data_IF_296690507691
#
_entry.id   IF_296690507691
#
_cell.length_a   1.000
_cell.length_b   1.000
_cell.length_c   1.000
_cell.angle_alpha   90.00
_cell.angle_beta   90.00
_cell.angle_gamma   90.00
#
_symmetry.space_group_name_H-M   'P 1'
#
loop_
_entity.id
_entity.type
_entity.pdbx_description
1 polymer ?
#
# COMPACT_ATOMS: atom_id res chain seq x y z
N UNK A 1 -15.62 -15.44 0.93
CA UNK A 1 -14.51 -15.64 0.25
C UNK A 1 -13.26 -15.27 1.34
N UNK A 2 -12.20 -16.43 1.58
CA UNK A 2 -10.98 -16.10 2.13
C UNK A 2 -10.05 -16.38 1.47
N UNK A 3 -8.86 -15.51 1.49
CA UNK A 3 -7.38 -15.52 0.55
C UNK A 3 -6.46 -16.16 1.68
N UNK A 4 -5.53 -17.23 1.51
CA UNK A 4 -5.09 -17.26 2.29
C UNK A 4 -3.08 -16.76 2.45
N UNK A 5 -1.93 -17.18 3.30
CA UNK A 5 -0.87 -16.73 2.59
C UNK A 5 -1.31 -17.04 1.09
N UNK A 6 0.25 -16.54 0.78
CA UNK A 6 0.85 -16.24 -0.53
C UNK A 6 0.03 -15.05 -1.59
N UNK A 7 0.29 -15.78 -2.95
CA UNK A 7 0.21 -14.60 -4.46
C UNK A 7 -1.54 -14.41 -4.84
N UNK A 8 -2.38 -13.85 -4.76
CA UNK A 8 -3.68 -14.03 -4.91
C UNK A 8 -3.57 -13.09 -6.16
N UNK A 9 -4.10 -13.41 -7.72
CA UNK A 9 -4.32 -12.59 -8.58
C UNK A 9 -6.13 -12.21 -8.69
N UNK A 10 -6.66 -11.22 -8.74
CA UNK A 10 -7.81 -10.40 -8.60
C UNK A 10 -7.95 -10.01 -10.18
N UNK A 11 -8.43 -10.76 -10.82
CA UNK A 11 -8.94 -10.39 -12.71
C UNK A 11 -9.94 -10.59 -12.65
N UNK A 12 -10.36 -9.51 -14.14
CA UNK A 12 -11.57 -8.98 -14.33
C UNK A 12 -11.75 -7.78 -15.32
N UNK A 13 -12.66 -7.52 -16.37
CA UNK A 13 -12.70 -6.37 -16.97
C UNK A 13 -12.78 -5.12 -16.12
N UNK A 14 -12.76 -3.96 -17.30
CA UNK A 14 -12.99 -2.65 -16.76
C UNK A 14 -14.09 -2.26 -16.21
N UNK A 15 -14.24 -1.92 -14.93
CA UNK A 15 -15.67 -1.41 -14.31
C UNK A 15 -15.80 -2.93 -13.08
N UNK A 16 -15.54 -3.72 -13.33
CA UNK A 16 -15.99 -5.18 -12.48
C UNK A 16 -15.95 -4.59 -11.48
N UNK A 17 -15.29 -3.98 -11.06
CA UNK A 17 -15.24 -3.14 -9.26
C UNK A 17 -14.03 -4.02 -8.30
N UNK A 18 -12.98 -4.13 -9.43
CA UNK A 18 -11.35 -5.05 -8.82
C UNK A 18 -11.07 -3.51 -7.75
N UNK A 19 -10.42 -2.58 -8.48
CA UNK A 19 -10.38 -1.26 -7.74
C UNK A 19 -10.99 -0.96 -6.25
N UNK A 20 -12.71 -0.84 -6.53
CA UNK A 20 -13.84 -0.93 -5.52
C UNK A 20 -13.39 -2.39 -4.51
N UNK A 21 -13.36 -3.17 -4.92
CA UNK A 21 -12.31 -4.55 -3.77
C UNK A 21 -11.17 -3.71 -3.39
N UNK A 22 -10.48 -3.84 -3.68
CA UNK A 22 -8.81 -3.27 -3.15
C UNK A 22 -8.98 -2.27 -2.34
N UNK A 23 -9.34 -1.30 -2.73
CA UNK A 23 -9.96 -0.41 -1.65
C UNK A 23 -10.83 -0.60 -0.36
N UNK A 24 -11.82 -1.39 -0.55
CA UNK A 24 -12.65 -2.11 0.87
C UNK A 24 -11.73 -3.00 1.75
N UNK A 25 -10.83 -3.52 0.88
CA UNK A 25 -9.83 -4.39 1.80
C UNK A 25 -8.68 -3.42 2.37
N UNK A 26 -7.87 -2.28 1.68
CA UNK A 26 -7.60 -1.80 2.50
C UNK A 26 -8.33 -0.72 3.42
N UNK A 27 -9.72 -0.76 3.54
CA UNK A 27 -10.12 0.40 4.67
C UNK A 27 -10.42 1.36 4.29
N UNK A 28 -10.11 2.03 2.88
CA UNK A 28 -10.83 3.24 2.47
C UNK A 28 -12.39 2.98 1.91
N UNK A 29 -12.78 2.20 1.73
CA UNK A 29 -14.16 1.91 1.41
C UNK A 29 -15.04 1.45 2.34
N UNK A 30 -16.08 1.65 2.65
CA UNK A 30 -17.24 0.95 3.45
C UNK A 30 -17.81 0.24 2.24
N UNK A 31 -17.97 -1.23 3.22
CA UNK A 31 -18.84 -2.30 2.14
C UNK A 31 -19.95 -2.31 2.38
N UNK A 32 -20.97 -2.20 1.20
CA UNK A 32 -22.12 -2.26 1.66
C UNK A 32 -22.80 -2.82 2.20
N UNK A 33 -22.37 -4.36 2.20
CA UNK A 33 -23.19 -5.45 3.08
C UNK A 33 -21.69 -6.35 3.40
N UNK A 34 -22.10 -7.16 4.76
CA UNK A 34 -21.00 -8.13 5.18
C UNK A 34 -19.94 -7.57 5.57
N UNK A 35 -18.91 -8.66 5.77
CA UNK A 35 -17.16 -7.55 6.72
C UNK A 35 -16.40 -8.18 5.92
N UNK A 36 -15.82 -7.50 5.94
CA UNK A 36 -14.00 -7.69 5.59
C UNK A 36 -13.40 -7.81 7.11
N UNK A 37 -12.61 -9.10 6.81
CA UNK A 37 -11.28 -9.30 7.99
C UNK A 37 -10.07 -9.50 7.77
N UNK A 38 -8.80 -8.73 8.69
CA UNK A 38 -7.88 -9.37 8.11
C UNK A 38 -7.78 -9.59 9.27
N UNK A 39 -7.14 -10.88 9.82
CA UNK A 39 -7.09 -12.27 10.46
C UNK A 39 -8.01 -12.49 10.99
N UNK A 40 -9.13 -11.98 10.88
CA UNK A 40 -10.99 -12.16 11.95
C UNK A 40 -10.69 -11.21 12.64
N UNK A 41 -9.72 -9.87 12.36
CA UNK A 41 -9.73 -8.75 12.60
C UNK A 41 -10.81 -7.27 11.49
N UNK A 42 -12.00 -7.17 11.86
CA UNK A 42 -12.93 -6.00 11.11
C UNK A 42 -11.57 -5.12 10.89
N UNK A 43 -11.87 -4.99 9.13
CA UNK A 43 -10.64 -3.66 8.49
C UNK A 43 -11.59 -2.12 9.12
N UNK A 44 -12.52 -2.16 8.48
CA UNK A 44 -13.50 -0.86 8.56
C UNK A 44 -13.70 -0.02 9.58
N UNK A 45 -13.17 1.08 9.64
CA UNK A 45 -12.66 1.88 11.36
C UNK A 45 -12.22 1.63 11.97
N UNK A 46 -11.02 0.48 11.85
CA UNK A 46 -9.79 0.04 12.15
C UNK A 46 -8.34 0.25 11.87
N UNK A 47 -8.00 1.46 12.28
CA UNK A 47 -6.81 1.93 12.42
C UNK A 47 -5.41 1.20 12.65
N UNK A 48 -6.14 0.15 13.03
CA UNK A 48 -4.49 -0.96 13.23
C UNK A 48 -4.63 -1.78 12.50
N UNK A 49 -5.58 -2.48 11.87
CA UNK A 49 -5.56 -3.12 10.80
C UNK A 49 -4.50 -2.37 9.57
N UNK A 50 -4.95 -1.10 9.46
CA UNK A 50 -4.08 -0.23 8.16
C UNK A 50 -2.59 -0.23 8.63
N UNK A 51 -2.33 -0.92 9.47
CA UNK A 51 -0.56 -0.74 9.73
C UNK A 51 -0.20 -1.71 9.21
N UNK A 52 -0.82 -3.12 9.25
CA UNK A 52 -0.47 -4.09 8.24
C UNK A 52 -0.62 -4.71 7.31
N UNK A 53 -1.10 -3.21 6.36
CA UNK A 53 -1.58 -3.50 4.83
C UNK A 53 -0.59 -2.62 4.21
N UNK A 54 0.29 -3.28 3.13
CA UNK A 54 0.73 -2.18 1.87
C UNK A 54 -0.10 -2.26 1.21
N UNK A 55 -0.17 -0.57 0.82
CA UNK A 55 -1.19 -0.53 -0.85
C UNK A 55 -0.50 0.51 -2.00
N UNK A 56 -0.16 0.03 -3.01
CA UNK A 56 0.05 1.00 -4.11
C UNK A 56 -1.25 1.42 -5.09
N UNK A 57 -1.80 2.49 -4.77
CA UNK A 57 -2.69 2.82 -5.53
C UNK A 57 -2.26 3.25 -7.03
N UNK A 58 -3.67 3.22 -7.67
CA UNK A 58 -3.59 3.43 -9.18
C UNK A 58 -2.56 4.23 -9.71
N UNK A 59 -3.33 5.56 -8.84
CA UNK A 59 -2.42 6.98 -9.21
C UNK A 59 -1.54 7.48 -7.68
N UNK A 60 -0.96 7.64 -7.80
CA UNK A 60 0.16 7.77 -6.97
C UNK A 60 0.17 9.61 -6.46
N UNK A 61 0.03 9.63 -5.57
CA UNK A 61 0.26 11.38 -4.94
C UNK A 61 1.60 11.27 -4.78
N UNK A 62 2.50 11.47 -6.18
CA UNK A 62 4.02 11.81 -6.16
C UNK A 62 4.17 13.41 -5.93
N UNK A 63 4.68 13.34 -4.74
CA UNK A 63 5.58 14.86 -5.09
C UNK A 63 6.60 14.82 -5.59
N UNK A 64 6.75 15.67 -6.66
CA UNK A 64 7.45 16.27 -7.73
C UNK A 64 8.63 16.95 -7.27
N UNK A 65 8.15 17.61 -6.33
CA UNK A 65 9.40 18.77 -5.69
C UNK A 65 10.17 17.52 -5.08
N UNK A 66 10.02 15.93 -4.61
CA UNK A 66 11.29 15.46 -3.87
C UNK A 66 11.64 14.24 -4.89
N UNK A 67 12.94 14.14 -4.42
CA UNK A 67 13.73 13.04 -5.49
C UNK A 67 13.26 11.93 -4.69
N UNK A 68 13.84 10.82 -5.35
CA UNK A 68 13.13 9.04 -4.98
C UNK A 68 13.57 8.48 -3.69
N UNK A 69 14.85 9.05 -2.89
CA UNK A 69 15.05 9.09 -1.44
C UNK A 69 14.64 9.84 -0.68
N UNK A 70 14.00 11.03 -1.29
CA UNK A 70 13.69 12.07 -0.14
C UNK A 70 11.92 11.41 -0.05
N UNK A 71 11.48 10.69 -1.16
CA UNK A 71 9.92 10.14 -1.21
C UNK A 71 10.06 8.83 -0.24
N UNK A 72 10.71 8.13 -0.11
CA UNK A 72 10.83 6.83 0.65
C UNK A 72 11.25 7.27 2.02
N UNK A 73 12.22 8.06 2.14
CA UNK A 73 12.12 8.24 3.25
C UNK A 73 11.30 9.26 4.28
N UNK A 74 10.77 9.91 3.57
CA UNK A 74 9.24 10.11 4.11
C UNK A 74 8.53 8.99 4.70
N UNK A 75 8.43 8.25 3.61
CA UNK A 75 6.86 7.25 4.12
C UNK A 75 7.73 6.05 4.96
N UNK A 76 8.68 6.11 4.88
CA UNK A 76 9.35 5.15 6.36
C UNK A 76 8.87 6.27 7.21
N UNK A 77 9.43 7.32 7.57
CA UNK A 77 9.14 7.84 8.91
C UNK A 77 7.75 7.72 9.39
N UNK A 78 7.24 8.43 8.43
CA UNK A 78 5.52 8.61 8.27
C UNK A 78 5.20 6.70 8.77
N UNK A 79 5.98 5.69 8.57
CA UNK A 79 5.59 4.13 9.32
C UNK A 79 6.33 4.08 10.76
N UNK A 80 7.03 5.11 11.14
CA UNK A 80 7.97 5.09 12.07
C UNK A 80 9.14 4.51 11.99
N UNK A 81 9.64 4.29 10.41
CA UNK A 81 11.18 3.48 10.75
C UNK A 81 11.94 4.47 10.12
N UNK A 82 13.26 3.81 10.32
CA UNK A 82 14.72 4.13 10.20
C UNK A 82 15.35 4.42 8.68
N UNK A 83 16.44 5.07 8.67
CA UNK A 83 16.71 5.49 7.08
C UNK A 83 17.27 4.63 6.44
N UNK A 84 17.85 3.13 7.45
CA UNK A 84 18.10 1.73 6.95
C UNK A 84 17.30 1.72 6.72
N UNK A 85 16.16 1.26 6.74
CA UNK A 85 14.86 0.70 6.53
C UNK A 85 14.48 1.40 4.91
N UNK A 86 14.46 2.27 4.69
CA UNK A 86 14.37 3.60 4.04
C UNK A 86 15.72 2.84 2.23
N UNK A 87 16.89 3.07 3.02
CA UNK A 87 18.08 2.19 2.25
C UNK A 87 17.73 0.87 1.71
N UNK A 88 17.38 0.12 2.22
CA UNK A 88 17.01 -1.45 2.25
C UNK A 88 15.44 -1.11 1.04
N UNK A 89 15.04 -0.64 1.50
CA UNK A 89 13.50 -0.22 0.44
C UNK A 89 14.75 0.12 -1.40
N UNK A 90 14.66 0.91 -1.11
CA UNK A 90 15.45 1.26 -2.43
C UNK A 90 16.05 0.21 -2.98
N UNK A 91 17.19 -0.17 -2.43
CA UNK A 91 17.90 -1.68 -2.85
C UNK A 91 17.29 -2.76 -3.45
N UNK A 92 16.21 -2.70 -2.25
CA UNK A 92 15.28 -3.88 -2.78
C UNK A 92 14.33 -4.05 -3.88
N UNK A 93 14.49 -2.67 -4.95
CA UNK A 93 14.11 -2.56 -5.47
C UNK A 93 14.64 -1.86 -7.09
N UNK A 94 16.08 -1.84 -6.70
CA UNK A 94 17.83 -1.97 -7.26
C UNK A 94 17.06 0.02 -8.21
N UNK A 95 16.70 0.59 -7.19
CA UNK A 95 16.52 2.05 -7.75
C UNK A 95 17.56 2.83 -6.84
N UNK A 96 18.70 2.40 -6.75
CA UNK A 96 19.84 3.12 -6.01
C UNK A 96 20.32 4.13 -7.21
N UNK A 97 20.46 4.00 -8.12
CA UNK A 97 21.19 4.35 -9.23
C UNK A 97 20.11 5.46 -9.58
N UNK A 98 19.47 5.70 -9.14
CA UNK A 98 18.13 7.00 -9.43
C UNK A 98 17.70 7.67 -8.40
N UNK A 99 18.51 7.82 -6.84
CA UNK A 99 17.30 7.76 -5.70
C UNK A 99 17.80 9.50 -5.66
N UNK A 100 19.01 10.08 -6.23
CA UNK A 100 18.78 11.56 -6.47
C UNK A 100 18.14 11.95 -7.02
N UNK A 101 17.55 11.44 -8.31
CA UNK A 101 16.64 12.45 -8.99
C UNK A 101 15.46 12.83 -8.53
N UNK A 102 14.62 13.71 -9.19
CA UNK A 102 13.19 13.86 -9.12
C UNK A 102 12.67 13.01 -9.84
N UNK A 103 11.65 13.24 -8.59
CA UNK A 103 10.62 12.17 -9.59
C UNK A 103 9.13 13.22 -10.05
#
# INVERSE_FOLDING_TARGET
>A
MTVGPGVTGLLGPNGAGKSTLINMMAGFLAPSGGTVTLDGTPIWRNEESYRAIGLVPEREGMYDFLTGREFVVANAELHGLDDKAAAKALATVEMEYAQDRKI
#
